data_IF_566556816096
#
_entry.id   IF_566556816096
#
_cell.length_a   1.000
_cell.length_b   1.000
_cell.length_c   1.000
_cell.angle_alpha   90.00
_cell.angle_beta   90.00
_cell.angle_gamma   90.00
#
_symmetry.space_group_name_H-M   'P 1'
#
loop_
_entity.id
_entity.type
_entity.pdbx_description
1 polymer ?
#
# COMPACT_ATOMS: atom_id res chain seq x y z
N UNK A 1 7.19 74.65 -14.14
CA UNK A 1 7.04 73.54 -13.38
C UNK A 1 5.68 72.79 -13.07
N UNK A 2 5.51 71.32 -13.29
CA UNK A 2 4.59 70.41 -12.80
C UNK A 2 5.12 69.05 -12.63
N UNK A 3 5.85 68.56 -11.38
CA UNK A 3 5.95 67.25 -10.94
C UNK A 3 5.40 66.01 -11.66
N UNK A 4 6.33 65.04 -11.56
CA UNK A 4 6.23 63.65 -12.34
C UNK A 4 5.84 63.00 -11.38
N UNK A 5 4.60 62.24 -11.27
CA UNK A 5 4.48 61.14 -9.85
C UNK A 5 4.39 59.87 -10.45
N UNK A 6 5.91 59.37 -9.67
CA UNK A 6 5.97 58.17 -10.04
C UNK A 6 5.19 57.48 -9.10
N UNK A 7 4.06 56.28 -9.96
CA UNK A 7 3.55 55.63 -9.21
C UNK A 7 4.65 54.57 -8.60
N UNK A 8 4.05 54.59 -6.85
CA UNK A 8 5.28 54.02 -6.00
C UNK A 8 4.90 51.90 -6.20
N UNK A 9 5.39 50.93 -6.79
CA UNK A 9 5.87 49.55 -6.81
C UNK A 9 5.69 49.28 -5.33
N UNK A 10 5.23 49.09 -4.44
CA UNK A 10 5.97 48.90 -3.16
C UNK A 10 4.58 48.70 -2.20
N UNK A 11 3.74 47.06 -2.50
CA UNK A 11 2.57 47.35 -1.93
C UNK A 11 2.27 45.67 -1.98
N UNK A 12 3.34 44.80 -2.35
CA UNK A 12 2.60 43.43 -2.63
C UNK A 12 3.21 42.27 -1.76
N UNK A 13 4.36 42.41 -0.67
CA UNK A 13 5.42 41.24 -0.52
C UNK A 13 4.62 40.90 0.63
N UNK A 14 3.81 41.83 1.62
CA UNK A 14 3.43 41.69 2.66
C UNK A 14 2.32 40.67 2.50
N UNK A 15 1.28 40.79 1.97
CA UNK A 15 0.26 39.91 1.10
C UNK A 15 0.67 38.57 1.33
N UNK A 16 2.14 38.14 0.62
CA UNK A 16 2.39 36.85 0.62
C UNK A 16 2.51 36.10 2.01
N UNK A 17 2.90 36.54 2.97
CA UNK A 17 3.15 36.57 4.34
C UNK A 17 1.80 36.19 5.43
N UNK A 18 1.10 37.07 5.05
CA UNK A 18 -0.20 37.17 5.70
C UNK A 18 -1.10 36.18 5.23
N UNK A 19 -1.36 36.28 4.12
CA UNK A 19 -2.12 34.73 3.10
C UNK A 19 -1.61 33.98 2.27
N UNK A 20 -0.70 33.01 2.57
CA UNK A 20 -0.20 32.16 1.81
C UNK A 20 -0.67 31.12 1.36
N UNK A 21 -1.70 31.05 1.39
CA UNK A 21 -2.72 30.52 0.95
C UNK A 21 -2.83 30.83 -0.32
N UNK A 22 -3.46 32.25 0.07
CA UNK A 22 -4.00 32.79 -1.52
C UNK A 22 -2.94 33.19 -2.80
N UNK A 23 -1.94 32.87 -2.20
CA UNK A 23 -1.07 32.71 -3.22
C UNK A 23 -0.48 31.90 -4.01
N UNK A 24 -0.42 30.96 -3.50
CA UNK A 24 -0.51 29.21 -4.00
C UNK A 24 -1.85 29.00 -4.72
N UNK A 25 -2.79 29.70 -4.56
CA UNK A 25 -4.42 29.31 -5.59
C UNK A 25 -4.24 30.57 -6.29
N UNK A 26 -3.55 31.33 -6.71
CA UNK A 26 -3.49 32.29 -8.16
C UNK A 26 -1.97 31.58 -8.88
N UNK A 27 -1.50 30.85 -8.50
CA UNK A 27 -0.29 30.44 -9.13
C UNK A 27 -0.70 29.74 -10.80
N UNK A 28 -0.20 30.05 -11.63
CA UNK A 28 -0.60 28.65 -12.88
C UNK A 28 -0.52 27.83 -12.99
N UNK A 29 0.18 27.34 -11.93
CA UNK A 29 0.32 26.08 -11.62
C UNK A 29 -1.07 25.23 -11.10
N UNK A 30 -1.34 25.92 -10.07
CA UNK A 30 -2.25 25.45 -9.64
C UNK A 30 -3.66 25.60 -10.25
N UNK A 31 -3.46 26.78 -11.12
CA UNK A 31 -4.82 26.56 -11.90
C UNK A 31 -4.82 25.58 -13.24
N UNK A 32 -3.33 25.06 -13.41
CA UNK A 32 -3.60 23.91 -14.35
C UNK A 32 -3.96 22.85 -13.49
N UNK A 33 -3.52 22.68 -12.30
CA UNK A 33 -4.11 21.33 -11.91
C UNK A 33 -5.41 21.32 -11.60
N UNK A 34 -6.05 22.66 -10.61
CA UNK A 34 -7.32 22.67 -10.11
C UNK A 34 -8.21 23.83 -11.23
N UNK A 35 -8.77 23.17 -12.35
CA UNK A 35 -9.24 24.09 -13.29
C UNK A 35 -10.88 24.79 -12.33
N UNK A 36 -11.73 24.17 -11.23
CA UNK A 36 -12.57 24.41 -11.12
C UNK A 36 -12.45 24.83 -9.68
N UNK A 37 -13.55 26.00 -9.25
CA UNK A 37 -13.84 26.15 -7.87
C UNK A 37 -14.54 25.04 -6.81
N UNK A 38 -14.42 25.15 -5.97
CA UNK A 38 -14.53 23.79 -4.84
C UNK A 38 -16.11 24.07 -4.73
N UNK A 39 -16.85 22.82 -5.47
CA UNK A 39 -18.34 22.75 -5.28
C UNK A 39 -18.62 22.88 -4.10
N UNK A 40 -19.50 23.83 -3.53
CA UNK A 40 -20.30 23.37 -2.14
C UNK A 40 -21.29 22.79 -1.86
N UNK A 41 -22.05 21.99 -3.05
CA UNK A 41 -22.49 20.80 -3.18
C UNK A 41 -21.67 19.43 -3.42
N UNK A 42 -22.22 18.51 -2.26
CA UNK A 42 -21.90 16.79 -2.43
C UNK A 42 -21.71 16.52 -3.91
N UNK A 43 -22.60 16.42 -4.88
CA UNK A 43 -22.47 15.86 -6.11
C UNK A 43 -21.52 16.64 -6.62
N UNK A 44 -21.57 18.38 -6.44
CA UNK A 44 -19.91 18.73 -7.36
C UNK A 44 -18.79 18.33 -6.86
N UNK A 45 -18.51 18.31 -4.98
CA UNK A 45 -17.31 17.87 -4.62
C UNK A 45 -17.00 16.13 -5.54
N UNK A 46 -17.62 15.16 -5.71
CA UNK A 46 -17.77 14.22 -6.30
C UNK A 46 -17.66 13.97 -7.52
N UNK A 47 -18.07 15.10 -8.31
CA UNK A 47 -17.57 15.28 -10.07
C UNK A 47 -16.09 15.92 -9.76
N UNK A 48 -15.80 16.68 -9.29
CA UNK A 48 -14.40 17.23 -9.02
C UNK A 48 -13.00 16.00 -8.80
N UNK A 49 -13.55 15.23 -8.17
CA UNK A 49 -12.41 14.51 -7.93
C UNK A 49 -12.60 13.27 -8.84
N UNK A 50 -13.60 12.65 -9.88
CA UNK A 50 -13.48 11.95 -11.01
C UNK A 50 -13.28 12.27 -12.37
N UNK A 51 -13.26 14.02 -12.02
CA UNK A 51 -12.70 14.99 -12.94
C UNK A 51 -11.12 15.03 -13.17
N UNK A 52 -10.59 14.52 -11.71
CA UNK A 52 -8.81 14.82 -11.83
C UNK A 52 -8.83 13.59 -11.78
N UNK A 53 -7.38 13.46 -12.20
CA UNK A 53 -6.23 12.07 -12.42
C UNK A 53 -5.69 12.21 -11.22
N UNK A 54 -5.26 13.53 -10.11
CA UNK A 54 -4.82 13.05 -9.30
C UNK A 54 -5.86 12.82 -7.74
N UNK A 55 -6.85 13.58 -8.17
CA UNK A 55 -8.43 13.43 -6.96
C UNK A 55 -9.12 12.35 -7.11
N UNK A 56 -8.81 11.92 -8.11
CA UNK A 56 -9.40 10.12 -8.19
C UNK A 56 -8.69 9.34 -6.79
N UNK A 57 -7.68 9.77 -6.49
CA UNK A 57 -7.16 8.30 -5.57
C UNK A 57 -7.52 8.94 -4.10
N UNK A 58 -8.02 9.92 -4.19
CA UNK A 58 -8.65 10.64 -2.70
C UNK A 58 -10.54 10.20 -2.78
N UNK A 59 -10.35 9.89 -1.76
CA UNK A 59 -12.00 9.14 -1.33
C UNK A 59 -13.04 10.44 -1.10
N UNK A 60 -13.74 11.13 -1.72
CA UNK A 60 -14.99 12.64 -1.49
C UNK A 60 -15.51 12.75 -0.50
N UNK A 61 -15.78 11.37 0.20
CA UNK A 61 -16.25 11.11 1.75
C UNK A 61 -15.67 10.37 2.49
N UNK A 62 -15.26 10.50 4.07
CA UNK A 62 -14.77 9.34 4.97
C UNK A 62 -15.66 9.88 5.90
N UNK A 63 -16.29 9.02 6.81
CA UNK A 63 -17.01 8.87 8.07
C UNK A 63 -15.95 9.03 9.14
N UNK A 64 -16.10 10.36 9.86
CA UNK A 64 -15.23 10.70 11.50
C UNK A 64 -14.81 9.80 12.24
N UNK A 65 -15.40 8.77 12.03
CA UNK A 65 -15.46 7.50 13.57
C UNK A 65 -14.36 6.72 12.41
N UNK A 66 -14.21 6.47 11.15
CA UNK A 66 -13.53 5.62 10.80
C UNK A 66 -11.59 6.71 10.69
N UNK A 67 -11.93 7.71 10.85
CA UNK A 67 -10.74 8.25 11.11
C UNK A 67 -10.01 8.22 12.44
N UNK A 68 -11.03 7.98 13.56
CA UNK A 68 -10.69 8.01 14.85
C UNK A 68 -9.78 6.72 15.04
N UNK A 69 -8.67 6.49 15.34
CA UNK A 69 -7.53 5.50 15.89
C UNK A 69 -7.83 4.68 16.58
N UNK A 70 -8.49 4.81 17.61
CA UNK A 70 -9.64 3.56 18.49
C UNK A 70 -10.30 2.59 17.44
N UNK A 71 -10.77 3.30 16.57
CA UNK A 71 -12.15 1.97 15.64
C UNK A 71 -11.29 1.23 14.98
N UNK A 72 -10.42 1.83 14.08
CA UNK A 72 -9.86 0.94 13.54
C UNK A 72 -8.34 0.52 12.95
N UNK A 73 -7.61 1.22 14.03
CA UNK A 73 -6.27 1.24 14.05
C UNK A 73 -5.60 1.84 13.73
N UNK A 74 -5.83 1.99 11.97
CA UNK A 74 -5.14 1.86 10.98
C UNK A 74 -4.29 1.06 10.09
N UNK A 75 -4.97 -0.01 10.70
CA UNK A 75 -4.06 -1.63 10.19
C UNK A 75 -3.62 -1.81 8.73
N UNK A 76 -4.85 -1.70 7.83
CA UNK A 76 -4.44 -2.02 6.71
C UNK A 76 -3.20 -0.71 6.26
N UNK A 77 -3.85 0.37 6.31
CA UNK A 77 -2.50 1.67 6.01
C UNK A 77 -1.33 0.92 6.33
N UNK A 78 -1.51 1.22 7.84
CA UNK A 78 -0.03 0.40 8.07
C UNK A 78 0.48 -0.83 7.26
N UNK A 79 -0.06 -1.50 6.75
CA UNK A 79 0.02 -3.17 6.06
C UNK A 79 0.87 -1.83 4.74
N UNK A 80 -0.01 -1.48 4.18
CA UNK A 80 0.05 -0.62 3.02
C UNK A 80 1.39 0.04 2.57
N UNK A 81 2.02 0.74 3.99
CA UNK A 81 3.13 1.50 4.00
C UNK A 81 4.36 0.88 4.57
N UNK A 82 3.90 -0.43 5.04
CA UNK A 82 5.05 -1.38 5.67
C UNK A 82 5.87 -2.28 4.34
N UNK A 83 4.40 -2.17 3.63
CA UNK A 83 4.85 -2.94 2.30
C UNK A 83 5.49 -2.21 0.66
N UNK A 84 5.05 -0.77 1.33
CA UNK A 84 6.26 0.33 0.58
C UNK A 84 7.46 0.60 0.91
N UNK A 85 7.81 0.47 2.24
CA UNK A 85 9.15 0.36 2.81
C UNK A 85 9.41 -0.53 2.41
N UNK A 86 8.90 -2.25 2.45
CA UNK A 86 9.75 -3.38 2.02
C UNK A 86 10.30 -3.40 0.40
N UNK A 87 9.14 -2.67 -0.35
CA UNK A 87 9.39 -2.45 -1.89
C UNK A 87 10.62 -1.98 -2.46
N UNK A 88 10.79 -0.55 -1.57
CA UNK A 88 11.93 0.54 -1.89
C UNK A 88 13.16 0.15 -1.24
N UNK A 89 13.52 -0.51 -0.06
CA UNK A 89 14.63 -1.10 0.80
C UNK A 89 14.73 -2.28 -0.28
N UNK A 90 13.87 -3.42 -0.54
CA UNK A 90 14.42 -4.50 -1.49
C UNK A 90 15.09 -4.04 -2.33
N UNK A 91 14.46 -2.89 -3.15
CA UNK A 91 14.92 -2.31 -4.57
C UNK A 91 16.28 -1.80 -4.49
N UNK A 92 16.72 -1.36 -3.04
CA UNK A 92 18.12 -0.54 -2.75
C UNK A 92 18.95 -1.80 -2.83
N UNK A 93 18.68 -2.98 -1.90
CA UNK A 93 19.19 -4.00 -1.34
C UNK A 93 19.84 -4.74 -2.78
N UNK A 94 18.85 -4.96 -3.67
CA UNK A 94 18.78 -5.67 -5.48
C UNK A 94 20.31 -5.40 -5.49
N UNK A 95 20.87 -4.15 -5.82
CA UNK A 95 22.18 -3.32 -6.49
C UNK A 95 23.12 -4.27 -5.62
N UNK A 96 23.11 -4.90 -4.86
CA UNK A 96 24.11 -4.72 -4.13
C UNK A 96 24.29 -6.48 -3.57
N UNK A 97 23.28 -7.23 -4.52
CA UNK A 97 23.25 -8.63 -3.81
C UNK A 97 23.40 -9.69 -5.24
N UNK A 98 24.47 -10.18 -5.29
CA UNK A 98 23.85 -11.75 -6.46
C UNK A 98 23.43 -13.14 -6.32
N UNK A 99 22.61 -13.61 -6.56
CA UNK A 99 21.93 -14.68 -6.72
C UNK A 99 22.74 -15.53 -6.91
N UNK A 100 23.96 -15.77 -6.40
CA UNK A 100 25.06 -17.39 -6.83
C UNK A 100 24.94 -17.68 -5.77
N UNK A 101 25.18 -19.02 -5.93
CA UNK A 101 25.65 -19.97 -4.42
C UNK A 101 26.91 -19.32 -3.21
N UNK A 102 28.36 -19.41 -4.43
CA UNK A 102 29.51 -18.58 -3.75
C UNK A 102 29.31 -17.64 -3.40
N UNK A 103 28.76 -16.60 -3.86
CA UNK A 103 29.02 -14.93 -3.40
C UNK A 103 27.92 -14.59 -2.26
N UNK A 104 26.32 -15.29 -2.87
CA UNK A 104 25.11 -14.64 -2.01
C UNK A 104 25.56 -14.55 -0.41
N UNK A 105 26.14 -15.48 0.32
CA UNK A 105 26.66 -14.91 1.71
C UNK A 105 27.52 -13.72 1.97
N UNK A 106 28.39 -13.79 1.32
CA UNK A 106 29.87 -12.76 1.38
C UNK A 106 29.08 -11.75 0.96
N UNK A 107 28.64 -11.55 -0.21
CA UNK A 107 27.76 -10.27 -0.49
C UNK A 107 27.03 -9.41 0.74
N UNK A 108 25.91 -10.45 1.13
CA UNK A 108 25.56 -10.08 3.07
C UNK A 108 26.45 -9.73 3.78
N UNK A 109 27.37 -10.00 3.97
CA UNK A 109 28.70 -9.30 4.62
C UNK A 109 29.08 -8.15 4.70
N UNK A 110 29.30 -8.08 3.12
CA UNK A 110 30.11 -6.90 2.35
C UNK A 110 29.19 -5.97 2.51
N UNK A 111 27.77 -6.15 2.07
CA UNK A 111 26.42 -4.91 2.58
C UNK A 111 26.57 -4.40 3.82
N UNK A 112 27.24 -5.56 4.67
CA UNK A 112 27.00 -5.12 6.22
C UNK A 112 27.58 -3.87 6.48
N UNK A 113 29.28 -4.16 6.17
CA UNK A 113 30.76 -3.67 6.09
C UNK A 113 31.19 -2.68 5.31
N UNK A 114 30.85 -2.52 4.48
CA UNK A 114 31.43 -1.92 2.68
C UNK A 114 30.35 -0.36 2.58
N UNK A 115 28.84 -1.00 2.41
CA UNK A 115 27.84 -0.61 1.97
C UNK A 115 27.20 0.60 3.01
N UNK A 116 27.95 1.71 2.20
CA UNK A 116 27.37 2.86 2.82
C UNK A 116 25.29 3.14 3.31
N UNK A 117 25.40 2.96 4.35
CA UNK A 117 23.97 2.67 5.26
C UNK A 117 23.30 0.99 4.68
N UNK A 118 23.87 -0.15 4.30
CA UNK A 118 23.87 -1.19 3.83
C UNK A 118 23.16 -1.93 4.99
N UNK A 119 23.45 -1.98 6.42
CA UNK A 119 23.21 -2.45 7.30
C UNK A 119 22.44 -1.91 7.51
N UNK A 120 21.78 -0.75 7.77
CA UNK A 120 20.52 -0.20 8.51
C UNK A 120 19.58 -0.34 7.55
N UNK A 121 19.47 -0.59 5.87
CA UNK A 121 18.32 -0.44 5.10
C UNK A 121 17.93 -2.08 5.28
N UNK A 122 19.11 -3.05 5.58
CA UNK A 122 18.75 -4.25 5.67
C UNK A 122 17.99 -4.90 6.73
N UNK A 123 18.32 -4.14 8.10
CA UNK A 123 17.42 -4.47 8.85
C UNK A 123 16.34 -3.83 8.84
N UNK A 124 16.41 -2.38 8.24
CA UNK A 124 14.62 -2.06 7.76
C UNK A 124 13.67 -2.64 7.15
N UNK A 125 14.44 -3.33 6.16
CA UNK A 125 13.86 -4.31 5.58
C UNK A 125 13.28 -5.95 6.10
N UNK A 126 14.15 -5.98 7.73
CA UNK A 126 13.76 -7.32 8.30
C UNK A 126 12.87 -7.32 8.73
N UNK A 127 12.84 -5.62 9.39
CA UNK A 127 12.06 -5.65 10.90
C UNK A 127 10.63 -5.42 10.16
N UNK A 128 10.86 -4.23 9.35
CA UNK A 128 9.33 -4.36 8.18
C UNK A 128 8.92 -5.42 7.83
N UNK A 129 9.17 -6.26 7.41
CA UNK A 129 9.06 -7.69 7.11
C UNK A 129 8.35 -8.28 8.10
N UNK A 130 8.76 -8.32 9.55
CA UNK A 130 8.43 -9.33 10.63
C UNK A 130 7.03 -7.91 11.11
N UNK A 131 6.97 -7.22 10.98
CA UNK A 131 6.00 -5.69 11.48
C UNK A 131 4.97 -6.30 10.48
N UNK A 132 5.32 -6.29 9.35
CA UNK A 132 3.84 -6.48 8.24
C UNK A 132 3.37 -7.81 8.49
N UNK A 133 4.23 -8.73 8.44
CA UNK A 133 3.19 -10.30 9.17
C UNK A 133 2.34 -9.72 10.46
N UNK A 134 2.92 -9.33 11.29
CA UNK A 134 2.09 -9.31 12.67
C UNK A 134 0.86 -7.96 12.20
N UNK A 135 1.19 -6.89 11.79
CA UNK A 135 0.13 -5.84 11.09
C UNK A 135 -1.01 -6.73 10.39
N UNK A 136 -0.38 -7.53 9.56
CA UNK A 136 -1.68 -8.40 8.53
C UNK A 136 -2.39 -9.00 9.20
N UNK A 137 -1.90 -10.39 9.99
CA UNK A 137 -2.53 -10.92 10.74
C UNK A 137 -3.39 -10.03 12.18
N UNK A 138 -3.42 -8.95 12.56
CA UNK A 138 -4.02 -8.50 13.18
C UNK A 138 -5.14 -7.36 12.60
N UNK A 139 -4.96 -6.52 11.70
CA UNK A 139 -6.00 -6.52 10.74
C UNK A 139 -6.89 -7.45 10.07
N UNK A 140 -6.65 -8.60 9.85
CA UNK A 140 -6.98 -10.29 9.49
C UNK A 140 -8.58 -10.64 10.82
N UNK A 141 -7.54 -10.31 12.32
CA UNK A 141 -8.34 -10.61 13.41
C UNK A 141 -9.58 -9.27 13.76
N UNK A 142 -9.06 -7.95 13.15
CA UNK A 142 -9.86 -7.07 13.44
C UNK A 142 -11.09 -6.67 12.75
N UNK A 143 -10.51 -7.14 11.18
CA UNK A 143 -11.86 -7.40 10.07
C UNK A 143 -13.04 -8.36 10.87
N UNK A 144 -12.51 -9.66 11.39
CA UNK A 144 -13.16 -10.46 11.79
C UNK A 144 -13.94 -10.26 12.23
N UNK A 145 -13.45 -10.11 13.58
CA UNK A 145 -13.91 -9.37 15.37
C UNK A 145 -14.86 -8.08 15.10
N UNK A 146 -15.06 -7.36 14.25
CA UNK A 146 -15.70 -6.29 13.48
C UNK A 146 -16.81 -6.44 12.83
N UNK A 147 -17.01 -7.88 12.29
CA UNK A 147 -17.89 -8.56 11.57
C UNK A 147 -18.07 -7.89 9.82
N UNK A 148 -16.44 -7.04 9.72
CA UNK A 148 -16.72 -6.31 8.71
C UNK A 148 -16.90 -7.11 6.96
N UNK A 149 -16.80 -8.28 7.39
CA UNK A 149 -16.28 -9.53 6.31
C UNK A 149 -17.98 -9.58 5.58
N UNK A 150 -18.96 -9.00 6.39
CA UNK A 150 -20.27 -10.09 5.89
C UNK A 150 -20.76 -9.31 4.77
N UNK A 151 -22.19 -9.53 4.09
CA UNK A 151 -22.30 -8.92 2.85
C UNK A 151 -22.42 -7.50 2.89
N UNK A 152 -21.93 -6.41 1.91
CA UNK A 152 -21.32 -6.85 0.40
C UNK A 152 -20.17 -7.28 0.52
N UNK A 153 -19.08 -6.89 1.26
CA UNK A 153 -17.57 -7.22 1.47
C UNK A 153 -16.93 -8.73 1.26
N UNK A 154 -17.93 -9.44 1.12
CA UNK A 154 -17.23 -11.02 1.37
C UNK A 154 -16.32 -10.97 -0.07
N UNK A 155 -16.02 -11.01 -1.35
CA UNK A 155 -15.13 -11.12 -1.91
C UNK A 155 -14.01 -10.13 -1.49
N UNK A 156 -14.32 -9.24 -0.69
CA UNK A 156 -12.81 -8.43 -0.45
C UNK A 156 -12.04 -9.23 0.75
N UNK A 157 -12.59 -10.03 1.51
CA UNK A 157 -12.06 -10.72 3.02
C UNK A 157 -11.37 -12.10 1.88
N UNK A 158 -12.10 -12.27 1.29
CA UNK A 158 -11.84 -13.71 0.38
C UNK A 158 -9.77 -13.07 -0.39
N UNK A 159 -9.94 -11.65 -1.00
CA UNK A 159 -8.58 -11.52 -1.36
C UNK A 159 -7.80 -11.38 -0.13
N UNK A 160 -8.40 -10.59 0.72
CA UNK A 160 -7.24 -10.74 2.16
C UNK A 160 -7.13 -11.59 2.48
N UNK A 161 -7.41 -12.75 2.57
CA UNK A 161 -7.27 -13.71 3.20
C UNK A 161 -5.94 -14.59 2.15
N UNK A 162 -6.39 -13.98 0.79
CA UNK A 162 -5.34 -13.97 -0.48
C UNK A 162 -3.65 -13.33 -0.51
N UNK A 163 -4.11 -12.34 0.38
CA UNK A 163 -2.86 -11.29 0.45
C UNK A 163 -1.96 -11.69 1.53
N UNK A 164 -2.62 -12.40 2.64
CA UNK A 164 -2.30 -13.03 3.52
C UNK A 164 -1.06 -13.91 3.58
N UNK A 165 -1.84 -14.95 2.46
CA UNK A 165 -0.50 -16.26 2.10
C UNK A 165 0.41 -15.94 1.47
N UNK A 166 0.18 -14.62 0.27
CA UNK A 166 1.61 -13.78 -0.44
C UNK A 166 2.13 -13.32 0.97
N UNK A 167 1.75 -12.41 1.60
CA UNK A 167 2.61 -11.88 2.74
C UNK A 167 3.55 -12.98 2.82
N UNK A 168 3.05 -14.43 3.74
CA UNK A 168 3.51 -15.27 4.57
C UNK A 168 4.70 -15.94 3.20
N UNK A 169 4.57 -15.59 2.21
CA UNK A 169 5.46 -16.42 1.00
C UNK A 169 6.13 -15.44 0.69
N UNK A 170 6.06 -13.67 0.69
CA UNK A 170 7.46 -13.12 0.65
C UNK A 170 8.33 -13.19 2.01
N UNK A 171 7.67 -13.27 2.94
CA UNK A 171 8.90 -13.65 4.26
C UNK A 171 9.19 -14.81 3.90
N UNK A 172 8.98 -15.75 3.54
CA UNK A 172 9.48 -17.50 3.50
C UNK A 172 10.68 -17.03 2.34
N UNK A 173 10.18 -16.58 1.19
CA UNK A 173 11.36 -16.52 -0.16
C UNK A 173 12.20 -15.57 0.15
N UNK A 174 12.13 -14.59 0.65
CA UNK A 174 12.86 -13.74 1.37
C UNK A 174 14.00 -13.91 2.24
N UNK A 175 13.46 -14.99 3.12
CA UNK A 175 14.24 -15.76 3.82
C UNK A 175 15.58 -16.90 3.84
N UNK A 176 14.82 -17.01 2.24
CA UNK A 176 16.46 -17.65 1.88
C UNK A 176 17.33 -17.23 1.35
N UNK A 177 17.45 -16.17 0.90
CA UNK A 177 18.40 -15.10 0.23
C UNK A 177 19.57 -15.12 0.86
N UNK A 178 19.54 -14.95 1.90
CA UNK A 178 21.40 -14.81 2.72
C UNK A 178 21.97 -16.15 2.86
N UNK A 179 21.51 -17.14 2.42
CA UNK A 179 22.05 -18.32 1.74
C UNK A 179 23.16 -18.80 2.90
N UNK A 180 22.22 -19.24 4.51
CA UNK A 180 23.08 -19.38 5.36
C UNK A 180 22.44 -20.56 6.00
N UNK A 181 23.09 -21.27 7.08
CA UNK A 181 22.85 -22.87 6.97
C UNK A 181 21.45 -22.59 7.53
N UNK A 182 21.21 -21.55 8.47
CA UNK A 182 19.62 -21.90 8.19
C UNK A 182 18.36 -21.56 6.86
N UNK A 183 19.01 -21.02 6.24
CA UNK A 183 18.24 -20.75 4.85
C UNK A 183 18.67 -21.96 3.74
N UNK A 184 19.30 -22.40 4.36
CA UNK A 184 20.05 -23.65 3.11
C UNK A 184 18.70 -24.93 3.61
N UNK A 185 18.41 -25.62 4.85
CA UNK A 185 17.67 -26.33 5.57
C UNK A 185 15.78 -25.67 5.32
N UNK A 186 15.49 -24.32 5.53
CA UNK A 186 14.45 -24.22 5.70
C UNK A 186 13.93 -23.67 4.17
N UNK A 187 14.93 -24.04 2.43
CA UNK A 187 14.72 -24.51 1.57
C UNK A 187 14.56 -25.83 1.41
N UNK A 188 15.40 -27.08 2.23
CA UNK A 188 14.76 -27.90 2.35
C UNK A 188 13.86 -28.79 2.30
N UNK A 189 13.89 -28.31 3.55
CA UNK A 189 12.17 -28.77 4.16
C UNK A 189 11.04 -28.19 3.98
N UNK A 190 11.04 -27.10 3.05
CA UNK A 190 9.86 -26.28 2.51
C UNK A 190 9.64 -27.23 1.17
N UNK A 191 10.83 -27.14 0.10
CA UNK A 191 10.46 -28.23 -0.71
C UNK A 191 10.41 -29.70 -1.01
N UNK A 192 10.54 -30.34 0.50
CA UNK A 192 10.09 -31.39 1.22
C UNK A 192 8.96 -31.40 1.20
N UNK A 193 8.30 -30.37 2.10
CA UNK A 193 6.69 -29.92 2.41
C UNK A 193 5.68 -30.08 0.71
N UNK A 194 6.23 -29.26 0.01
CA UNK A 194 5.89 -29.27 -1.29
C UNK A 194 5.09 -30.90 -2.07
N UNK A 195 7.08 -31.54 -2.07
CA UNK A 195 6.60 -32.90 -2.32
C UNK A 195 5.57 -33.58 -1.78
N UNK A 196 4.91 -33.02 -0.84
CA UNK A 196 3.66 -34.50 -0.39
C UNK A 196 1.89 -33.41 -1.00
N UNK A 197 2.48 -33.13 -1.67
CA UNK A 197 1.32 -32.45 -2.43
C UNK A 197 0.31 -33.71 -3.46
N UNK A 198 -0.34 -34.13 -3.14
CA UNK A 198 -0.63 -35.16 -4.21
C UNK A 198 -1.10 -35.10 -5.57
N UNK A 199 -0.75 -36.18 -6.35
CA UNK A 199 -0.46 -36.01 -7.98
C UNK A 199 0.52 -34.59 -8.61
N UNK A 200 0.59 -33.92 -7.51
CA UNK A 200 2.01 -32.84 -8.22
C UNK A 200 3.17 -32.76 -7.59
N UNK A 201 3.27 -33.43 -6.15
CA UNK A 201 4.32 -32.82 -5.36
C UNK A 201 5.69 -33.31 -5.59
N UNK A 202 6.19 -34.07 -6.68
CA UNK A 202 7.75 -34.44 -7.17
C UNK A 202 7.52 -33.57 -8.45
N UNK A 203 6.42 -33.15 -9.15
CA UNK A 203 6.61 -31.86 -10.39
C UNK A 203 7.14 -30.69 -9.51
N UNK A 204 6.09 -30.46 -8.54
CA UNK A 204 6.22 -28.58 -7.40
C UNK A 204 7.62 -28.79 -6.97
N UNK A 205 8.42 -30.19 -6.26
CA UNK A 205 9.70 -29.63 -5.55
C UNK A 205 10.83 -29.56 -6.82
N UNK A 206 10.93 -30.64 -8.06
CA UNK A 206 11.36 -30.21 -9.14
C UNK A 206 11.43 -29.17 -9.42
N UNK A 207 10.38 -28.22 -9.89
CA UNK A 207 9.98 -26.73 -10.10
C UNK A 207 10.30 -25.84 -9.20
N UNK A 208 10.42 -25.67 -8.45
CA UNK A 208 10.87 -25.02 -7.09
C UNK A 208 12.79 -25.49 -7.10
N UNK A 209 13.49 -26.25 -7.33
CA UNK A 209 14.32 -26.69 -7.16
C UNK A 209 15.44 -26.33 -7.90
N UNK A 210 14.72 -26.66 -9.16
CA UNK A 210 15.45 -26.37 -10.68
C UNK A 210 16.42 -27.63 -10.79
N UNK A 211 16.57 -28.43 -9.91
CA UNK A 211 17.32 -29.85 -9.99
C UNK A 211 17.00 -30.96 -8.78
N UNK A 212 17.60 -31.98 -8.54
CA UNK A 212 17.60 -33.26 -6.94
C UNK A 212 17.50 -32.42 -5.94
N UNK A 213 18.69 -31.37 -5.47
CA UNK A 213 18.95 -30.59 -4.97
C UNK A 213 19.29 -29.47 -4.84
N UNK A 214 19.43 -28.68 -3.27
CA UNK A 214 18.77 -27.40 -3.60
C UNK A 214 20.38 -27.11 -3.80
N UNK A 215 20.81 -25.97 -4.63
CA UNK A 215 21.91 -25.33 -5.58
C UNK A 215 21.29 -24.16 -6.33
N UNK A 216 22.35 -23.91 -6.73
CA UNK A 216 22.20 -22.10 -7.63
C UNK A 216 20.89 -21.82 -8.49
N UNK A 217 20.46 -22.67 -8.91
CA UNK A 217 18.86 -22.77 -9.40
C UNK A 217 17.80 -22.27 -8.55
N UNK A 218 18.00 -23.04 -7.30
CA UNK A 218 16.87 -22.94 -6.49
C UNK A 218 17.46 -21.68 -5.99
N UNK A 219 18.36 -21.31 -6.16
CA UNK A 219 18.32 -19.67 -5.29
C UNK A 219 17.93 -18.58 -6.58
N UNK A 220 18.39 -19.09 -7.47
CA UNK A 220 17.51 -17.89 -8.86
C UNK A 220 16.37 -17.92 -8.47
N UNK A 221 15.63 -19.20 -8.74
CA UNK A 221 14.07 -19.36 -8.71
C UNK A 221 13.90 -18.61 -7.66
N UNK A 222 14.39 -18.72 -6.50
CA UNK A 222 13.66 -17.91 -4.61
C UNK A 222 13.77 -16.20 -4.87
N UNK A 223 14.72 -16.18 -5.64
CA UNK A 223 15.23 -14.69 -5.76
C UNK A 223 14.33 -14.34 -6.55
N UNK A 224 14.10 -14.76 -7.81
CA UNK A 224 13.37 -14.10 -8.80
C UNK A 224 11.91 -14.29 -8.50
N UNK A 225 11.10 -14.82 -7.48
CA UNK A 225 9.99 -15.00 -7.37
C UNK A 225 9.97 -13.99 -6.44
N UNK A 226 10.59 -13.41 -5.29
CA UNK A 226 11.01 -12.81 -4.12
C UNK A 226 10.52 -11.53 -4.95
N UNK A 227 11.87 -10.94 -5.64
CA UNK A 227 11.90 -9.45 -6.29
C UNK A 227 10.82 -9.48 -6.97
N UNK A 228 10.30 -9.86 -7.80
CA UNK A 228 9.23 -9.80 -8.85
C UNK A 228 8.06 -10.50 -9.13
N UNK A 229 8.37 -11.73 -9.35
CA UNK A 229 6.81 -12.61 -9.48
C UNK A 229 6.05 -11.92 -7.74
N UNK A 230 6.43 -12.43 -6.67
CA UNK A 230 5.27 -12.36 -6.06
C UNK A 230 5.20 -11.03 -5.65
N UNK A 231 6.21 -10.17 -5.74
CA UNK A 231 5.62 -8.49 -5.61
C UNK A 231 4.95 -8.06 -6.43
N UNK A 232 5.01 -8.19 -7.29
CA UNK A 232 3.97 -8.01 -8.60
C UNK A 232 2.81 -8.17 -8.22
N UNK A 233 2.00 -9.80 -7.98
CA UNK A 233 1.31 -10.36 -7.56
C UNK A 233 0.52 -9.21 -6.55
N UNK A 234 1.29 -9.22 -5.73
CA UNK A 234 0.98 -8.75 -4.30
C UNK A 234 0.18 -6.73 -4.78
N UNK A 235 1.09 -6.13 -5.65
CA UNK A 235 0.79 -5.12 -5.91
C UNK A 235 -0.71 -4.64 -6.65
N UNK A 236 -0.97 -5.92 -7.77
CA UNK A 236 -2.10 -5.81 -8.53
C UNK A 236 -3.63 -6.28 -7.27
N UNK A 237 -2.86 -7.20 -6.33
CA UNK A 237 -4.41 -7.86 -5.70
C UNK A 237 -4.29 -6.55 -4.05
N UNK A 238 -3.57 -5.99 -3.79
CA UNK A 238 -3.65 -5.17 -2.74
C UNK A 238 -4.48 -3.94 -3.64
N UNK A 239 -3.89 -3.68 -5.23
CA UNK A 239 -4.52 -2.26 -5.71
C UNK A 239 -6.26 -2.28 -5.74
N UNK A 240 -6.38 -4.03 -6.15
CA UNK A 240 -8.05 -4.52 -6.59
C UNK A 240 -8.87 -4.26 -5.08
N UNK A 241 -8.13 -5.05 -3.33
CA UNK A 241 -8.50 -4.61 -2.64
C UNK A 241 -8.62 -3.68 -2.14
N UNK A 242 -7.81 -2.20 -2.48
CA UNK A 242 -8.16 -1.07 -1.80
C UNK A 242 -9.22 -0.11 -2.91
N UNK A 243 -9.34 -0.81 -3.82
CA UNK A 243 -10.28 -0.41 -4.63
C UNK A 243 -11.81 -0.52 -4.17
N UNK A 244 -11.51 -2.01 -3.94
CA UNK A 244 -12.72 -2.46 -3.45
C UNK A 244 -13.43 -2.04 -2.07
N UNK A 245 -12.42 -1.68 -1.37
CA UNK A 245 -12.67 -0.89 -0.11
C UNK A 245 -13.44 0.07 0.28
N UNK A 246 -12.98 0.79 -0.94
CA UNK A 246 -13.55 2.59 -1.46
C UNK A 246 -14.53 2.47 -2.47
N UNK A 247 -14.88 1.20 -2.86
CA UNK A 247 -16.75 1.23 -3.58
C UNK A 247 -17.51 0.82 -2.55
N UNK A 248 -16.98 -0.51 -1.87
CA UNK A 248 -18.08 -1.20 -1.11
C UNK A 248 -17.88 -0.38 0.55
N UNK A 249 -17.50 0.99 0.64
CA UNK A 249 -17.33 1.47 1.74
C UNK A 249 -16.87 0.43 3.14
N UNK A 250 -16.91 1.28 4.33
CA UNK A 250 -16.62 1.22 5.65
C UNK A 250 -17.66 0.65 6.27
N UNK A 251 -17.54 -0.81 6.96
CA UNK A 251 -18.53 -1.37 7.77
C UNK A 251 -19.50 -0.25 9.07
N UNK A 252 -18.56 0.90 9.03
CA UNK A 252 -18.91 1.51 10.27
C UNK A 252 -20.07 2.85 9.83
N UNK A 253 -20.09 2.43 8.70
CA UNK A 253 -21.26 3.40 8.11
C UNK A 253 -22.34 2.93 8.08
N UNK A 254 -22.70 1.44 7.71
CA UNK A 254 -24.13 0.45 7.55
C UNK A 254 -24.49 0.33 8.86
N UNK A 255 -24.11 1.13 9.99
CA UNK A 255 -24.54 0.98 11.14
C UNK A 255 -25.40 2.34 11.63
N UNK A 256 -25.27 3.53 10.87
CA UNK A 256 -26.15 4.15 10.83
C UNK A 256 -27.35 3.92 10.54
N UNK A 257 -28.77 4.42 11.03
CA UNK A 257 -30.19 4.75 10.75
C UNK A 257 -29.86 5.65 9.66
N UNK A 258 -30.65 5.40 8.48
CA UNK A 258 -30.65 5.87 7.75
C UNK A 258 -31.52 7.29 7.82
N UNK A 259 -31.18 8.52 7.79
CA UNK A 259 -32.12 10.00 8.06
C UNK A 259 -33.26 9.51 7.18
N UNK A 260 -34.25 9.25 7.91
CA UNK A 260 -35.67 9.36 7.63
C UNK A 260 -35.88 10.12 6.58
N UNK A 261 -35.63 10.33 5.00
CA UNK A 261 -35.80 10.89 3.94
C UNK A 261 -36.88 11.89 4.49
N UNK A 262 -37.36 13.04 5.35
CA UNK A 262 -37.94 14.01 5.48
C UNK A 262 -39.33 14.04 3.87
N UNK A 263 -39.89 13.79 3.49
CA UNK A 263 -41.05 13.93 2.26
C UNK A 263 -40.94 15.36 1.71
N UNK A 264 -39.95 15.50 0.64
CA UNK A 264 -39.78 16.99 0.00
C UNK A 264 -41.21 17.11 -0.47
N UNK A 265 -42.32 16.99 0.14
CA UNK A 265 -43.97 16.80 -0.35
C UNK A 265 -44.43 17.69 0.54
N UNK A 266 -44.01 19.06 1.30
CA UNK A 266 -44.75 20.06 2.15
C UNK A 266 -44.28 21.50 1.73
N UNK A 267 -43.78 21.55 0.46
CA UNK A 267 -43.67 22.80 0.08
C UNK A 267 -45.07 23.00 -1.43
N UNK A 268 -45.16 22.26 -1.87
CA UNK A 268 -46.12 22.01 -3.08
C UNK A 268 -47.66 22.18 -2.29
N UNK A 269 -48.08 22.20 -1.15
CA UNK A 269 -49.07 22.18 -0.86
C UNK A 269 -49.97 23.58 -0.42
N UNK A 270 -48.72 24.50 -0.44
CA UNK A 270 -48.43 25.90 0.46
C UNK A 270 -49.24 27.23 -0.66
N UNK A 271 -49.17 26.38 -2.05
CA UNK A 271 -50.34 27.51 -3.17
C UNK A 271 -51.52 26.83 -3.90
N UNK A 272 -52.44 26.34 -3.63
CA UNK A 272 -53.64 26.02 -3.99
C UNK A 272 -54.70 26.41 -2.92
#
# INVERSE_FOLDING_TARGET
>A
MGSNGRKVRGAGWYRSILHPGEVYRNSEVYRSVVRHPKPDTPRGRAMTSFQNFFLHIYPVKVPREIIRTRTTLRLGFIAAVLYGILFISGTYLMFFYRPTVPDAYFDMHTLSTSVAFGQFVRNVHRWSAHLMVVIVILHLLRVFYSGAYRPPRQFNWVIGVGLLVLTLLMSFTGYLLPWDQLAYWAITVGTNIAGYVPLFGTHSRNLMLGGTEVGSAALLRFYVLHIYFIPALITVILSIHIWRVRKDGFAVSDRRPEPEDEPVKEMADAEA
#
